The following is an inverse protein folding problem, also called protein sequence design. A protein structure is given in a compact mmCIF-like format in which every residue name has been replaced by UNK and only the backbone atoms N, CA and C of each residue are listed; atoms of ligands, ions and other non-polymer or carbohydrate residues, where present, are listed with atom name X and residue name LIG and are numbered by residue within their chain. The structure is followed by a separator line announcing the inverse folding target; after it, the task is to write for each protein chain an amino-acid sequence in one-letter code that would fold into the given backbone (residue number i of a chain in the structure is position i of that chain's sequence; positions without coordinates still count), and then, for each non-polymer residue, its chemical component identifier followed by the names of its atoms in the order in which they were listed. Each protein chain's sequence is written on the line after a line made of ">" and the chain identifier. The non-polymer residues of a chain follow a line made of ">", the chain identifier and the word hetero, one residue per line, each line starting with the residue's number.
data_IF_270134680278
#
_entry.id   IF_270134680278
#
_cell.length_a   1.000
_cell.length_b   1.000
_cell.length_c   1.000
_cell.angle_alpha   90.00
_cell.angle_beta   90.00
_cell.angle_gamma   90.00
#
_symmetry.space_group_name_H-M   'P 1'
#
loop_
_entity.id
_entity.type
_entity.pdbx_description
1 polymer ?
#
# COMPACT_ATOMS: atom_id res chain seq x y z
N UNK A 1 -6.80 -33.19 36.39
CA UNK A 1 -5.54 -32.27 37.00
C UNK A 1 -4.28 -32.07 35.87
N UNK A 2 -4.11 -31.36 35.83
CA UNK A 2 -2.35 -31.15 34.95
C UNK A 2 -2.31 -30.94 33.72
N UNK A 3 -2.63 -29.98 32.78
CA UNK A 3 -2.39 -29.14 32.75
C UNK A 3 -0.49 -28.79 32.66
N UNK A 4 -0.43 -28.98 31.09
CA UNK A 4 1.25 -28.21 31.05
C UNK A 4 1.53 -28.01 29.59
N UNK A 5 1.45 -26.51 29.12
CA UNK A 5 2.02 -26.07 28.09
C UNK A 5 1.83 -26.32 26.46
N UNK A 6 0.95 -25.54 26.32
CA UNK A 6 1.22 -25.24 24.86
C UNK A 6 2.60 -24.50 24.25
N UNK A 7 3.38 -25.23 23.84
CA UNK A 7 4.63 -24.63 23.55
C UNK A 7 4.45 -23.61 22.40
N UNK A 8 4.62 -22.29 22.66
CA UNK A 8 4.37 -20.69 22.46
C UNK A 8 5.56 -20.73 20.76
N UNK A 9 4.73 -21.56 20.00
CA UNK A 9 5.56 -21.70 18.76
C UNK A 9 5.61 -20.36 18.14
N UNK A 10 6.53 -20.00 18.17
CA UNK A 10 7.51 -18.58 17.73
C UNK A 10 7.22 -18.75 16.10
N UNK A 11 6.11 -17.73 15.68
CA UNK A 11 5.51 -17.70 14.33
C UNK A 11 6.64 -17.26 13.17
N UNK A 12 6.86 -18.53 12.53
CA UNK A 12 7.61 -18.70 11.83
C UNK A 12 7.96 -17.50 10.35
N UNK A 13 7.15 -16.39 10.21
CA UNK A 13 5.95 -16.47 8.91
C UNK A 13 6.24 -14.66 9.21
N UNK A 14 7.25 -13.84 10.04
CA UNK A 14 7.18 -12.63 9.89
C UNK A 14 8.53 -12.44 9.26
N UNK A 15 8.93 -12.50 7.79
CA UNK A 15 9.73 -12.47 6.68
C UNK A 15 9.83 -10.73 6.67
N UNK A 16 10.44 -10.13 7.57
CA UNK A 16 10.80 -8.78 7.38
C UNK A 16 10.71 -8.48 5.85
N UNK A 17 9.81 -7.68 5.16
CA UNK A 17 9.58 -7.28 3.98
C UNK A 17 10.65 -6.18 3.77
N UNK A 18 11.90 -5.73 4.60
CA UNK A 18 12.49 -4.91 4.33
C UNK A 18 11.91 -3.94 5.21
N UNK A 19 12.43 -2.94 5.90
CA UNK A 19 12.77 -2.01 6.38
C UNK A 19 12.62 -2.03 8.47
N UNK A 20 12.40 -1.17 8.72
CA UNK A 20 12.23 -1.58 10.28
C UNK A 20 10.21 -1.01 10.58
N UNK A 21 9.53 -2.12 10.94
CA UNK A 21 7.91 -1.76 11.55
C UNK A 21 7.52 -1.04 12.61
N UNK A 22 6.51 0.12 12.51
CA UNK A 22 6.62 1.20 13.56
C UNK A 22 5.19 0.65 14.24
N UNK A 23 4.33 0.42 13.40
CA UNK A 23 2.96 0.34 13.68
C UNK A 23 2.10 -0.58 13.08
N UNK A 24 1.32 -1.16 13.76
CA UNK A 24 0.35 -2.80 13.05
C UNK A 24 -0.43 -2.65 13.35
N UNK A 25 -1.63 -2.55 12.18
CA UNK A 25 -3.69 -2.60 12.81
C UNK A 25 -3.95 -3.87 11.79
N UNK A 26 -4.80 -4.58 12.98
CA UNK A 26 -5.55 -5.74 12.05
C UNK A 26 -7.24 -5.44 12.11
N UNK A 27 -7.74 -6.06 11.52
CA UNK A 27 -9.38 -6.43 11.58
C UNK A 27 -9.59 -7.08 12.61
N UNK A 28 -10.75 -6.92 12.95
CA UNK A 28 -11.78 -7.71 14.51
C UNK A 28 -12.46 -8.81 13.52
N UNK A 29 -11.97 -9.02 12.30
CA UNK A 29 -12.72 -9.94 11.11
C UNK A 29 -11.23 -10.81 10.99
N UNK A 30 -11.33 -11.89 10.29
CA UNK A 30 -10.46 -12.87 9.33
C UNK A 30 -9.92 -11.67 8.04
N UNK A 31 -9.01 -11.19 7.77
CA UNK A 31 -8.47 -10.49 6.97
C UNK A 31 -6.80 -9.65 6.97
N UNK A 32 -6.42 -9.34 6.35
CA UNK A 32 -5.09 -8.84 6.25
C UNK A 32 -4.14 -7.99 7.03
N UNK A 33 -3.22 -7.75 7.48
CA UNK A 33 -2.59 -6.78 8.70
C UNK A 33 -1.83 -5.79 7.58
N UNK A 34 -2.11 -4.58 8.45
CA UNK A 34 -1.80 -3.52 7.85
C UNK A 34 -0.33 -2.96 8.99
N UNK A 35 0.94 -2.69 8.41
CA UNK A 35 2.00 -2.44 8.94
C UNK A 35 2.18 -1.25 8.29
N UNK A 36 2.48 -0.26 9.19
CA UNK A 36 3.40 0.40 8.85
C UNK A 36 5.03 0.41 9.23
N UNK A 37 5.48 0.83 7.78
CA UNK A 37 7.25 0.10 7.83
C UNK A 37 8.14 1.33 7.21
N UNK A 38 9.02 1.58 8.01
CA UNK A 38 9.82 2.60 7.15
C UNK A 38 10.86 1.59 6.40
N UNK A 39 11.18 1.96 5.21
CA UNK A 39 12.53 1.45 4.68
C UNK A 39 12.19 1.60 2.99
N UNK A 40 13.10 1.47 2.39
CA UNK A 40 12.93 1.66 0.94
C UNK A 40 12.39 0.59 -0.31
N UNK A 41 10.99 1.09 -0.60
CA UNK A 41 10.84 0.38 -1.10
C UNK A 41 10.84 -0.76 -2.23
N UNK A 42 12.08 -0.13 -2.69
CA UNK A 42 12.54 -0.69 -3.96
C UNK A 42 13.47 -1.98 -3.18
N UNK A 43 13.49 -2.03 -2.39
CA UNK A 43 14.61 -2.90 -1.68
C UNK A 43 13.24 -4.11 -0.94
N UNK A 44 12.41 -3.86 -0.80
CA UNK A 44 11.02 -4.45 0.03
C UNK A 44 11.39 -6.21 -1.11
N UNK A 45 10.59 -7.00 0.28
CA UNK A 45 10.19 -8.52 -0.22
C UNK A 45 8.98 -8.75 -0.26
N UNK A 46 8.51 -7.77 -0.28
CA UNK A 46 6.96 -8.29 -0.60
C UNK A 46 6.55 -8.87 -2.17
N UNK A 47 5.46 -9.38 -2.59
CA UNK A 47 5.17 -10.23 -3.28
C UNK A 47 5.21 -9.14 -4.70
N UNK A 48 4.67 -8.30 -4.08
CA UNK A 48 4.74 -6.88 -5.31
C UNK A 48 4.53 -5.59 -4.48
N UNK A 49 5.10 -4.27 -5.53
CA UNK A 49 5.14 -3.51 -4.85
C UNK A 49 4.38 -2.35 -5.19
N UNK A 50 3.79 -1.55 -4.96
CA UNK A 50 2.81 -0.23 -5.50
C UNK A 50 3.97 0.45 -5.89
N UNK A 51 3.98 1.22 -7.84
CA UNK A 51 4.25 2.37 -7.71
C UNK A 51 3.21 3.15 -8.12
N UNK A 52 4.10 4.46 -7.65
CA UNK A 52 2.79 5.95 -7.67
C UNK A 52 3.13 6.41 -8.55
N UNK A 53 2.56 6.43 -10.02
CA UNK A 53 2.60 6.55 -11.46
C UNK A 53 1.89 7.38 -11.79
N UNK A 54 2.14 7.87 -13.20
CA UNK A 54 1.18 8.99 -13.99
C UNK A 54 0.71 8.04 -14.86
N UNK A 55 -0.52 8.65 -15.98
CA UNK A 55 -1.08 7.88 -16.52
C UNK A 55 -0.59 7.57 -17.59
N UNK A 56 0.69 8.17 -18.48
CA UNK A 56 1.52 7.67 -18.92
C UNK A 56 2.50 6.54 -18.80
N UNK A 57 2.73 5.99 -17.61
CA UNK A 57 3.15 5.07 -16.82
C UNK A 57 4.64 5.55 -17.66
N UNK A 58 5.41 6.67 -17.64
CA UNK A 58 6.38 6.76 -17.39
C UNK A 58 7.30 7.37 -16.78
N UNK A 59 8.29 6.36 -16.30
CA UNK A 59 8.57 6.49 -14.79
C UNK A 59 9.85 7.28 -14.34
N UNK A 60 9.89 8.74 -14.81
CA UNK A 60 10.86 9.30 -14.83
C UNK A 60 12.06 10.01 -13.82
N UNK A 61 11.12 10.08 -12.20
CA UNK A 61 11.33 10.56 -11.59
C UNK A 61 10.47 9.88 -10.31
N UNK A 62 11.27 10.32 -9.07
CA UNK A 62 10.96 10.26 -7.52
C UNK A 62 11.08 8.84 -7.32
N UNK A 63 9.70 7.89 -6.89
CA UNK A 63 9.74 6.52 -6.52
C UNK A 63 9.36 5.64 -7.59
N UNK A 64 8.99 6.56 -8.79
CA UNK A 64 9.07 5.35 -10.04
C UNK A 64 10.01 5.34 -10.87
N UNK A 65 11.18 6.23 -10.69
CA UNK A 65 12.45 6.53 -11.70
C UNK A 65 13.28 5.74 -10.33
N UNK A 66 13.10 5.91 -9.53
CA UNK A 66 13.94 4.92 -8.31
C UNK A 66 13.76 3.37 -8.90
N UNK A 67 12.74 3.06 -9.13
CA UNK A 67 11.79 1.25 -9.42
C UNK A 67 12.51 1.12 -10.48
N UNK A 68 12.71 1.90 -11.30
CA UNK A 68 12.95 1.80 -12.55
C UNK A 68 14.37 1.43 -12.63
N UNK A 69 15.25 2.70 -12.10
CA UNK A 69 16.62 2.51 -11.84
C UNK A 69 17.45 1.15 -11.66
N UNK A 70 16.28 0.54 -10.57
CA UNK A 70 16.54 -1.06 -9.89
C UNK A 70 16.59 -2.30 -10.39
N UNK A 71 15.14 -1.77 -10.25
CA UNK A 71 14.42 -2.73 -11.03
C UNK A 71 14.59 -3.10 -12.96
N UNK A 72 15.11 -1.99 -13.47
CA UNK A 72 15.59 -2.26 -15.18
C UNK A 72 14.86 -1.86 -15.77
N UNK A 73 15.00 -1.75 -16.91
CA UNK A 73 14.02 -1.19 -18.39
C UNK A 73 13.38 -1.73 -18.48
N UNK A 74 13.06 -3.21 -18.57
CA UNK A 74 11.94 -4.57 -18.15
C UNK A 74 10.94 -3.42 -18.04
N UNK A 75 10.95 -3.13 -16.93
CA UNK A 75 9.72 -2.23 -16.28
C UNK A 75 8.90 -1.42 -16.82
N UNK A 76 10.18 -0.47 -17.73
CA UNK A 76 9.44 0.58 -18.55
C UNK A 76 9.14 -0.25 -20.17
N UNK A 77 9.23 -0.72 -20.71
CA UNK A 77 9.11 -1.43 -21.77
C UNK A 77 7.79 -2.31 -21.74
N UNK A 78 7.41 -3.02 -20.97
CA UNK A 78 6.06 -3.50 -20.43
C UNK A 78 5.27 -2.74 -20.13
N UNK A 79 5.06 -1.38 -19.53
CA UNK A 79 4.21 -0.20 -18.59
C UNK A 79 4.36 0.66 -20.60
N UNK A 80 4.85 0.29 -21.82
CA UNK A 80 5.18 1.42 -22.99
C UNK A 80 4.28 0.10 -23.59
N UNK A 81 4.65 -0.96 -23.89
CA UNK A 81 3.60 -1.99 -24.39
C UNK A 81 2.17 -1.57 -23.40
N UNK A 82 1.83 -1.83 -22.46
CA UNK A 82 0.52 -1.68 -21.75
C UNK A 82 -0.30 -0.55 -22.45
N UNK A 83 0.36 0.94 -22.85
CA UNK A 83 -0.05 2.23 -23.14
C UNK A 83 -0.21 2.16 -24.86
N UNK A 84 0.86 1.91 -25.27
CA UNK A 84 0.55 1.35 -26.66
C UNK A 84 -0.99 0.76 -27.55
N UNK A 85 -1.33 -0.33 -26.11
CA UNK A 85 -2.33 -0.90 -26.26
C UNK A 85 -3.55 -1.19 -25.80
N UNK A 86 -3.78 -0.31 -24.76
CA UNK A 86 -4.86 0.30 -23.61
C UNK A 86 -4.99 2.09 -23.97
N UNK A 87 -4.20 2.87 -24.42
CA UNK A 87 -4.05 4.31 -23.89
C UNK A 87 -3.82 4.54 -22.68
N UNK A 88 -3.53 5.73 -22.58
CA UNK A 88 -3.32 6.85 -21.07
C UNK A 88 -4.16 5.56 -19.73
N UNK A 89 -3.26 5.13 -18.89
CA UNK A 89 -4.22 4.72 -17.50
C UNK A 89 -4.50 5.82 -16.65
N UNK A 90 -6.37 5.51 -16.39
CA UNK A 90 -6.92 6.65 -15.88
C UNK A 90 -6.51 7.41 -14.39
N UNK A 91 -6.81 8.35 -13.69
CA UNK A 91 -6.52 8.27 -12.40
C UNK A 91 -7.86 7.54 -11.31
N UNK A 92 -7.40 6.58 -10.88
CA UNK A 92 -7.73 5.77 -9.54
C UNK A 92 -7.34 4.05 -10.26
N UNK A 93 -6.95 3.95 -11.65
CA UNK A 93 -6.90 2.45 -11.92
C UNK A 93 -5.37 2.40 -11.46
N UNK A 94 -5.35 1.06 -11.27
CA UNK A 94 -4.51 0.59 -11.12
C UNK A 94 -3.93 -0.76 -12.30
N UNK A 95 -2.32 -1.56 -12.63
CA UNK A 95 -2.13 -1.91 -13.83
C UNK A 95 -0.60 -2.88 -13.36
N UNK A 96 -0.58 -4.06 -13.53
CA UNK A 96 1.13 -4.25 -13.70
C UNK A 96 1.91 -5.03 -14.56
N UNK A 97 3.11 -4.64 -13.86
CA UNK A 97 4.40 -5.38 -14.71
C UNK A 97 4.80 -6.02 -14.33
N UNK A 98 6.23 -7.02 -14.61
CA UNK A 98 6.84 -7.72 -13.77
C UNK A 98 7.80 -6.65 -13.05
N UNK A 99 8.50 -7.42 -12.05
CA UNK A 99 9.32 -6.32 -11.13
C UNK A 99 11.04 -6.17 -11.70
N UNK A 100 10.92 -6.67 -13.07
CA UNK A 100 12.72 -7.18 -13.24
C UNK A 100 13.63 -7.61 -12.23
N UNK A 101 14.39 -6.63 -12.05
CA UNK A 101 15.35 -7.30 -10.73
C UNK A 101 15.40 -6.73 -9.42
N UNK A 102 13.97 -6.24 -9.24
CA UNK A 102 13.44 -5.95 -8.12
C UNK A 102 13.62 -7.29 -6.81
N UNK A 103 13.43 -7.22 -5.34
CA UNK A 103 13.23 -8.69 -4.57
C UNK A 103 11.76 -8.64 -4.73
N UNK A 104 10.76 -8.46 -5.70
CA UNK A 104 9.63 -8.63 -5.63
C UNK A 104 9.10 -9.69 -6.87
N UNK A 105 8.34 -9.97 -7.41
CA UNK A 105 7.51 -10.31 -8.13
C UNK A 105 6.89 -9.61 -8.95
N UNK A 106 6.10 -8.71 -8.99
CA UNK A 106 5.69 -7.49 -9.31
C UNK A 106 5.21 -6.14 -9.17
N UNK A 107 5.34 -5.01 -10.34
CA UNK A 107 5.49 -3.84 -9.83
C UNK A 107 3.60 -3.49 -10.56
N UNK A 108 3.26 -2.78 -9.18
CA UNK A 108 1.39 -2.28 -9.52
C UNK A 108 1.47 -1.18 -9.90
N UNK A 109 1.33 -0.27 -10.95
CA UNK A 109 1.51 1.38 -11.37
C UNK A 109 -0.12 1.43 -10.95
N UNK A 110 -0.06 2.48 -10.16
CA UNK A 110 -1.15 2.84 -9.94
C UNK A 110 -1.06 5.00 -10.32
N UNK A 111 -2.44 5.42 -10.56
CA UNK A 111 -2.33 6.41 -10.87
C UNK A 111 -3.27 7.13 -9.72
N UNK A 112 -2.35 7.92 -8.94
CA UNK A 112 -3.05 8.85 -7.64
C UNK A 112 -3.49 10.28 -8.59
N UNK A 113 -4.35 11.25 -7.98
CA UNK A 113 -4.70 12.85 -8.14
C UNK A 113 -3.35 13.17 -7.93
N UNK A 114 -3.21 14.50 -9.05
CA UNK A 114 -2.37 15.52 -8.90
C UNK A 114 -2.88 16.93 -8.45
N UNK A 115 -3.00 17.17 -7.35
CA UNK A 115 -3.23 18.48 -6.34
C UNK A 115 -1.99 19.60 -6.58
N UNK A 116 -0.69 19.37 -7.30
CA UNK A 116 -0.40 20.67 -7.43
C UNK A 116 0.35 21.25 -6.04
N UNK A 117 0.15 22.05 -5.64
CA UNK A 117 -0.09 22.91 -3.98
C UNK A 117 -0.82 23.16 -3.48
N UNK A 118 -2.24 23.12 -4.23
CA UNK A 118 -3.60 23.59 -3.64
C UNK A 118 -4.20 22.40 -2.86
N UNK A 119 -5.52 22.64 -2.24
CA UNK A 119 -6.09 21.71 -1.46
C UNK A 119 -6.91 21.06 -2.05
N UNK A 120 -6.97 19.53 -1.53
CA UNK A 120 -7.30 18.17 -2.65
C UNK A 120 -9.03 19.00 -2.08
N UNK A 121 -9.47 18.72 -3.19
CA UNK A 121 -11.13 18.61 -3.75
C UNK A 121 -11.79 17.00 -3.15
N UNK A 122 -12.87 17.08 -2.63
CA UNK A 122 -13.41 15.69 -2.73
C UNK A 122 -13.28 14.86 -3.60
N UNK A 123 -13.45 15.27 -4.90
CA UNK A 123 -13.04 14.60 -5.95
C UNK A 123 -11.21 13.89 -6.19
N UNK A 124 -10.30 14.64 -5.45
CA UNK A 124 -9.03 14.30 -5.41
C UNK A 124 -8.96 13.16 -4.10
N UNK A 125 -10.06 13.40 -3.22
CA UNK A 125 -9.85 12.47 -1.60
C UNK A 125 -10.58 11.16 -2.83
N UNK A 126 -11.89 11.35 -3.32
CA UNK A 126 -12.00 9.84 -3.93
C UNK A 126 -11.09 9.30 -4.82
N UNK A 127 -10.73 10.10 -5.96
CA UNK A 127 -9.31 9.40 -6.89
C UNK A 127 -8.23 8.74 -6.06
N UNK A 128 -7.78 9.27 -4.72
CA UNK A 128 -7.28 8.50 -4.09
C UNK A 128 -7.31 7.32 -3.86
N UNK A 129 -8.44 7.32 -2.65
CA UNK A 129 -9.44 6.12 -2.36
C UNK A 129 -8.83 5.55 -3.28
N UNK A 130 -9.46 5.70 -4.64
CA UNK A 130 -10.03 4.73 -5.66
C UNK A 130 -7.72 3.87 -5.92
N UNK A 131 -7.45 4.48 -6.32
CA UNK A 131 -6.01 4.27 -6.51
C UNK A 131 -4.85 3.10 -5.57
N UNK A 132 -5.81 3.00 -4.07
CA UNK A 132 -5.04 2.72 -3.19
C UNK A 132 -6.13 1.20 -3.41
N UNK A 133 -7.34 1.05 -3.52
CA UNK A 133 -8.41 0.06 -3.63
C UNK A 133 -7.70 -0.97 -5.08
N UNK A 134 -7.71 0.41 -6.04
CA UNK A 134 -7.39 -0.54 -7.16
C UNK A 134 -6.18 -1.22 -7.11
N UNK A 135 -5.03 -0.79 -6.89
CA UNK A 135 -3.90 -1.06 -6.56
C UNK A 135 -4.10 -2.71 -5.67
N UNK A 136 -4.82 -2.63 -4.40
CA UNK A 136 -4.87 -4.09 -3.42
C UNK A 136 -5.70 -4.99 -4.23
N UNK A 137 -6.27 -4.35 -4.92
CA UNK A 137 -7.62 -5.46 -5.71
C UNK A 137 -6.48 -6.11 -7.45
N UNK A 138 -5.66 -5.13 -7.56
CA UNK A 138 -4.33 -6.04 -8.65
C UNK A 138 -3.54 -6.67 -7.93
N UNK A 139 -3.13 -6.02 -6.64
CA UNK A 139 -2.52 -7.42 -5.60
C UNK A 139 -3.25 -8.52 -5.14
N UNK A 140 -4.34 -8.64 -5.16
CA UNK A 140 -5.21 -9.29 -4.88
C UNK A 140 -5.03 -10.92 -5.89
N UNK A 141 -5.53 -10.10 -7.03
CA UNK A 141 -5.68 -10.74 -8.65
C UNK A 141 -4.37 -11.62 -8.71
N UNK A 142 -3.26 -10.91 -8.36
CA UNK A 142 -1.92 -11.33 -8.70
C UNK A 142 -1.69 -12.32 -8.36
N UNK A 143 -2.63 -13.05 -7.00
CA UNK A 143 -2.25 -13.28 -5.59
C UNK A 143 -0.97 -13.25 -4.61
N UNK A 144 -0.55 -12.21 -4.76
CA UNK A 144 0.09 -11.20 -4.05
C UNK A 144 0.24 -11.64 -1.92
N UNK A 145 0.60 -12.21 -1.75
CA UNK A 145 0.51 -12.22 0.02
C UNK A 145 0.73 -11.39 0.29
N UNK A 146 1.79 -10.49 0.16
CA UNK A 146 2.23 -9.20 0.69
C UNK A 146 2.68 -8.51 -0.45
N UNK A 147 1.91 -7.21 0.34
CA UNK A 147 1.83 -6.11 -0.85
C UNK A 147 2.28 -4.44 0.04
N UNK A 148 3.70 -4.04 -0.79
CA UNK A 148 4.05 -2.97 -0.59
C UNK A 148 3.44 -1.43 -1.16
N UNK A 149 3.13 -0.49 -0.30
CA UNK A 149 2.22 0.74 -0.55
C UNK A 149 3.52 2.10 -0.19
N UNK A 150 3.14 2.78 -0.84
CA UNK A 150 3.83 4.09 -0.80
C UNK A 150 3.09 5.23 -0.12
N UNK A 151 3.28 6.46 0.32
CA UNK A 151 2.93 7.62 -0.08
C UNK A 151 1.77 8.02 -1.54
N UNK A 152 1.48 7.75 -2.05
CA UNK A 152 0.54 7.61 -3.24
C UNK A 152 -0.20 9.15 -3.35
N UNK A 153 0.91 9.82 -4.11
CA UNK A 153 0.22 11.42 -4.38
C UNK A 153 0.71 12.42 -3.62
N UNK A 154 1.85 12.44 -2.49
CA UNK A 154 2.13 13.06 -1.37
C UNK A 154 3.53 13.28 -1.65
N UNK A 155 4.32 13.43 -3.14
CA UNK A 155 5.56 13.79 -3.55
C UNK A 155 5.18 14.64 -4.34
N UNK A 156 5.86 13.93 -5.77
CA UNK A 156 5.47 15.05 -7.05
C UNK A 156 4.25 15.91 -7.46
N UNK A 157 3.09 14.94 -6.58
CA UNK A 157 1.79 15.31 -7.21
C UNK A 157 0.81 15.89 -5.90
N UNK A 158 2.09 16.67 -5.48
CA UNK A 158 1.66 17.35 -4.02
C UNK A 158 0.29 17.22 -3.27
N UNK A 159 -0.27 15.97 -3.11
CA UNK A 159 -1.36 15.89 -2.26
C UNK A 159 -0.73 16.07 -0.89
N UNK A 160 -1.19 16.90 0.02
CA UNK A 160 -0.75 16.85 1.51
C UNK A 160 -1.01 15.77 2.32
N UNK A 161 0.69 15.53 2.75
CA UNK A 161 1.13 14.55 3.52
C UNK A 161 0.03 13.78 4.46
N UNK A 162 -0.24 14.60 4.98
CA UNK A 162 -1.16 13.99 6.33
C UNK A 162 -2.44 13.44 6.36
N UNK A 163 -2.94 14.63 5.18
CA UNK A 163 -4.38 14.16 4.42
C UNK A 163 -4.32 12.52 3.28
N UNK A 164 -3.12 12.83 2.73
CA UNK A 164 -2.82 11.63 2.18
C UNK A 164 -2.77 10.66 2.58
N UNK A 165 -1.81 10.05 3.25
CA UNK A 165 -1.46 9.22 4.22
C UNK A 165 -3.04 8.74 5.10
N UNK A 166 -3.62 9.99 5.82
CA UNK A 166 -4.81 9.27 6.48
C UNK A 166 -5.71 8.59 5.18
N UNK A 167 -6.08 9.40 3.93
CA UNK A 167 -6.89 8.78 2.84
C UNK A 167 -6.39 7.31 2.89
N UNK A 168 -5.10 7.21 2.42
CA UNK A 168 -4.66 5.63 2.35
C UNK A 168 -4.81 4.53 3.03
N UNK A 169 -4.42 4.80 4.53
CA UNK A 169 -4.92 4.22 5.77
C UNK A 169 -6.18 3.62 5.77
N UNK A 170 -7.29 5.30 5.56
CA UNK A 170 -8.59 4.27 5.97
C UNK A 170 -9.01 3.42 4.59
N UNK A 171 -8.56 3.30 3.41
CA UNK A 171 -9.15 3.01 2.30
C UNK A 171 -8.23 1.40 2.34
N UNK A 172 -7.11 1.40 2.65
CA UNK A 172 -6.23 0.15 3.16
C UNK A 172 -6.77 -0.97 4.42
N UNK A 173 -7.68 0.35 5.50
CA UNK A 173 -8.16 -0.68 6.50
C UNK A 173 -9.75 -1.01 5.89
N UNK A 174 -10.48 -0.31 4.66
CA UNK A 174 -11.86 -0.81 4.43
C UNK A 174 -11.56 -2.17 3.05
N UNK A 175 -10.22 -1.96 2.89
CA UNK A 175 -9.80 -3.29 2.06
C UNK A 175 -9.33 -4.63 2.94
N UNK A 176 -9.03 -4.55 4.13
CA UNK A 176 -8.87 -5.19 5.24
C UNK A 176 -10.14 -6.28 5.77
N UNK A 177 -11.12 -5.02 5.93
CA UNK A 177 -12.14 -5.18 6.41
C UNK A 177 -13.40 -5.73 5.56
N UNK A 178 -13.49 -5.06 4.32
CA UNK A 178 -14.13 -5.85 3.35
C UNK A 178 -14.17 -7.03 2.38
N UNK A 179 -12.85 -7.06 2.07
CA UNK A 179 -12.02 -8.32 1.71
C UNK A 179 -11.65 -9.49 2.35
N UNK A 180 -11.71 -9.33 3.73
CA UNK A 180 -11.45 -9.74 5.02
C UNK A 180 -11.76 -11.63 4.48
N UNK A 181 -11.00 -12.35 4.26
CA UNK A 181 -11.14 -14.06 4.26
C UNK A 181 -11.55 -14.31 2.79
N UNK A 182 -11.79 -13.35 1.58
CA UNK A 182 -11.94 -13.71 0.46
C UNK A 182 -10.81 -13.54 -0.10
N UNK A 183 -9.87 -11.97 -0.18
CA UNK A 183 -8.79 -11.87 -0.91
C UNK A 183 -7.64 -12.47 -0.03
N UNK A 184 -6.78 -12.86 -1.22
CA UNK A 184 -4.93 -14.03 -1.05
C UNK A 184 -4.30 -12.85 -0.51
N UNK A 185 -4.50 -11.34 -0.43
CA UNK A 185 -3.49 -10.40 0.40
C UNK A 185 -3.61 -10.51 2.17
N UNK A 186 -2.54 -10.98 2.42
CA UNK A 186 -2.19 -11.19 4.05
C UNK A 186 -1.44 -9.91 5.11
N UNK A 187 -0.89 -9.14 3.84
CA UNK A 187 -0.74 -8.18 4.96
C UNK A 187 0.11 -6.91 3.65
N UNK A 188 -0.72 -5.51 4.23
CA UNK A 188 0.30 -4.57 3.62
C UNK A 188 0.43 -3.72 4.60
N UNK A 189 1.74 -3.68 3.55
CA UNK A 189 3.25 -2.55 4.19
C UNK A 189 2.82 -1.00 3.67
N UNK A 190 2.49 -0.25 4.42
CA UNK A 190 2.33 1.37 4.46
C UNK A 190 3.98 1.52 4.41
N UNK A 191 4.61 1.88 3.12
CA UNK A 191 6.42 1.73 3.33
C UNK A 191 6.71 2.99 2.73
N UNK A 192 7.69 3.67 3.39
CA UNK A 192 8.36 4.73 2.83
C UNK A 192 9.49 5.18 3.05
N UNK A 193 10.79 5.61 2.90
CA UNK A 193 11.83 5.97 3.24
C UNK A 193 11.89 6.93 3.94
N UNK A 194 11.35 8.05 3.72
CA UNK A 194 11.08 9.94 4.93
C UNK A 194 10.55 9.35 6.19
N UNK A 195 10.82 10.16 6.99
CA UNK A 195 10.30 10.25 8.76
C UNK A 195 9.34 11.07 8.78
N UNK A 196 8.84 11.95 7.83
CA UNK A 196 7.96 12.68 8.04
C UNK A 196 6.69 11.75 7.30
N UNK A 197 6.93 11.05 6.13
CA UNK A 197 5.68 10.16 5.44
C UNK A 197 5.33 9.51 6.31
N UNK A 198 6.36 8.55 7.16
CA UNK A 198 6.36 7.49 7.86
C UNK A 198 5.44 7.93 9.15
N UNK A 199 5.91 9.03 9.77
CA UNK A 199 5.10 9.61 10.71
C UNK A 199 3.66 9.88 10.16
N UNK A 200 3.07 10.43 9.47
CA UNK A 200 1.71 10.53 9.06
C UNK A 200 1.55 9.40 8.98
N UNK A 201 1.66 8.11 8.48
CA UNK A 201 1.05 6.99 8.53
C UNK A 201 0.88 6.83 10.16
N UNK A 202 2.00 6.63 10.80
CA UNK A 202 1.78 6.16 11.81
C UNK A 202 0.65 6.42 12.91
N UNK A 203 0.63 8.30 12.68
CA UNK A 203 -0.81 9.14 13.14
C UNK A 203 -2.19 8.55 12.58
N UNK A 204 -2.14 7.89 11.24
CA UNK A 204 -3.31 7.85 11.02
C UNK A 204 -3.48 6.35 11.00
N UNK A 205 -3.00 5.31 11.49
CA UNK A 205 -3.13 4.04 11.63
C UNK A 205 -3.44 4.32 13.18
N UNK A 206 -2.60 4.98 14.04
CA UNK A 206 -2.94 5.02 15.84
C UNK A 206 -4.20 5.56 15.63
N UNK A 207 -4.74 6.55 15.03
CA UNK A 207 -6.26 6.82 15.11
C UNK A 207 -7.41 6.11 14.38
N UNK A 208 -6.68 5.02 13.33
CA UNK A 208 -7.87 3.82 13.11
C UNK A 208 -7.99 3.14 14.25
N UNK A 209 -6.83 2.70 14.91
CA UNK A 209 -7.08 1.59 16.15
C UNK A 209 -7.93 2.19 17.24
N UNK A 210 -7.78 3.98 17.53
CA UNK A 210 -8.75 4.18 18.41
C UNK A 210 -9.87 3.99 17.99
N UNK A 211 -10.09 4.35 16.93
CA UNK A 211 -11.58 4.30 16.36
C UNK A 211 -12.39 2.75 16.21
N UNK A 212 -11.43 1.87 16.33
CA UNK A 212 -12.16 0.44 16.00
C UNK A 212 -12.43 0.22 17.78
N UNK A 213 -11.27 0.31 18.44
CA UNK A 213 -11.11 0.49 19.88
C UNK A 213 -13.16 0.96 20.66
N UNK A 214 -12.99 2.02 20.14
CA UNK A 214 -14.34 3.08 20.58
C UNK A 214 -15.71 2.29 20.29
N UNK A 215 -15.52 1.80 18.72
CA UNK A 215 -16.32 0.91 18.04
C UNK A 215 -16.71 -0.13 19.10
N UNK A 216 -16.08 -1.12 19.55
CA UNK A 216 -15.85 -2.03 19.94
C UNK A 216 -16.45 -2.11 21.57
N UNK A 217 -16.24 -1.13 22.22
CA UNK A 217 -16.49 -0.73 23.47
C UNK A 217 -17.92 -0.07 23.83
N UNK A 218 -18.43 0.39 22.35
CA UNK A 218 -19.67 0.43 22.52
C UNK A 218 -21.00 -1.16 22.20
N UNK A 219 -20.31 -1.43 21.50
CA UNK A 219 -21.21 -3.29 21.29
C UNK A 219 -21.16 -3.57 22.29
N UNK A 220 -20.41 -3.62 23.64
CA UNK A 220 -20.45 -4.24 24.48
C UNK A 220 -21.19 -3.80 25.83
N UNK A 221 -21.53 -2.55 25.26
CA UNK A 221 -22.42 -2.05 26.54
C UNK A 221 -24.18 -1.62 25.67
N UNK A 222 -24.20 -2.26 24.67
CA UNK A 222 -25.59 -2.83 24.15
C UNK A 222 -25.93 -4.35 24.15
#
# INVERSE_FOLDING_TARGET
>A
MSSTRAKNAKNPAATALGGKVLRQWRPNVAGPELLVTQGDLTSCRADAVVNAANTRLQHGGGLAGAIVRKGGVSILEESDKWINSHGPLKVGDAVATSAGKLPCRHVIHTVGPNVGSAKPTAEHSAQLRRAVWSALMEADRLEAKAVAVPGISTGIFGYPRDLGALEIVRESVRFCTEKGGETTVERIALMNIDDPTVASFVMAVDGARKQREDADGRRQHL
#
